data_IF_211129650368
#
_entry.id   IF_211129650368
#
_cell.length_a   1.000
_cell.length_b   1.000
_cell.length_c   1.000
_cell.angle_alpha   90.00
_cell.angle_beta   90.00
_cell.angle_gamma   90.00
#
_symmetry.space_group_name_H-M   'P 1'
#
loop_
_entity.id
_entity.type
_entity.pdbx_description
1 polymer ?
#
# COMPACT_ATOMS: atom_id res chain seq x y z
N UNK A 1 -3.74 -12.91 18.45
CA UNK A 1 -4.27 -11.64 17.76
C UNK A 1 -4.87 -13.00 16.43
N UNK A 2 -6.28 -13.51 16.23
CA UNK A 2 -6.62 -14.18 15.45
C UNK A 2 -8.54 -14.33 15.18
N UNK A 3 -8.63 -14.42 14.46
CA UNK A 3 -10.23 -14.13 13.75
C UNK A 3 -10.35 -13.75 12.39
N UNK A 4 -11.21 -12.65 12.40
CA UNK A 4 -11.45 -12.02 10.87
C UNK A 4 -10.28 -11.35 11.17
N UNK A 5 -9.56 -11.26 9.48
CA UNK A 5 -8.47 -10.40 9.35
C UNK A 5 -8.28 -8.92 9.19
N UNK A 6 -9.88 -8.33 9.91
CA UNK A 6 -9.87 -7.07 9.69
C UNK A 6 -9.54 -6.19 9.06
N UNK A 7 -9.84 -5.18 8.57
CA UNK A 7 -9.83 -4.33 7.47
C UNK A 7 -9.57 -2.69 8.06
N UNK A 8 -7.99 -2.51 7.37
CA UNK A 8 -7.69 -1.48 7.68
C UNK A 8 -8.09 -0.31 6.20
N UNK A 9 -8.12 0.97 6.41
CA UNK A 9 -8.45 2.29 5.52
C UNK A 9 -7.55 3.32 5.81
N UNK A 10 -6.41 3.42 4.89
CA UNK A 10 -5.82 4.79 4.64
C UNK A 10 -5.75 5.42 3.79
N UNK A 11 -5.79 6.84 4.27
CA UNK A 11 -6.37 7.85 3.01
C UNK A 11 -4.97 8.48 2.91
N UNK A 12 -4.58 8.41 2.40
CA UNK A 12 -3.36 8.62 0.83
C UNK A 12 -3.34 10.50 0.70
N UNK A 13 -2.72 11.01 0.51
CA UNK A 13 -2.35 12.27 -0.22
C UNK A 13 -0.65 12.76 -0.95
N UNK A 14 -0.91 13.33 -1.86
CA UNK A 14 0.88 13.69 -2.05
C UNK A 14 1.79 14.01 -1.07
N UNK A 15 1.55 14.27 0.03
CA UNK A 15 2.48 14.32 0.71
C UNK A 15 3.36 13.35 1.59
N UNK A 16 2.48 12.06 1.39
CA UNK A 16 2.61 11.00 1.87
C UNK A 16 3.61 9.61 0.56
N UNK A 17 4.12 10.55 -0.30
CA UNK A 17 4.56 10.12 -1.23
C UNK A 17 5.72 9.16 -1.16
N UNK A 18 6.88 9.48 -0.66
CA UNK A 18 7.55 9.05 -0.21
C UNK A 18 7.46 7.71 0.73
N UNK A 19 5.95 7.64 0.99
CA UNK A 19 5.60 6.18 1.44
C UNK A 19 5.48 5.34 0.79
N UNK A 20 5.05 5.67 -0.65
CA UNK A 20 3.95 4.89 -1.39
C UNK A 20 4.55 3.75 -2.11
N UNK A 21 6.22 3.81 -2.23
CA UNK A 21 6.78 2.34 -2.58
C UNK A 21 6.84 1.43 -1.26
N UNK A 22 7.14 1.63 -0.07
CA UNK A 22 6.88 1.17 1.22
C UNK A 22 5.58 -0.06 1.13
N UNK A 23 4.60 0.84 1.56
CA UNK A 23 3.17 0.62 1.36
C UNK A 23 2.78 -0.51 0.24
N UNK A 24 2.78 -0.22 -0.93
CA UNK A 24 3.26 -0.88 -2.01
C UNK A 24 3.62 -2.28 -1.47
N UNK A 25 4.86 -2.57 -1.07
CA UNK A 25 5.62 -3.37 -1.00
C UNK A 25 4.43 -4.49 0.41
N UNK A 26 4.54 -3.94 1.54
CA UNK A 26 3.17 -4.18 2.25
C UNK A 26 2.31 -4.97 1.70
N UNK A 27 1.07 -3.85 0.95
CA UNK A 27 0.17 -4.36 0.30
C UNK A 27 0.67 -6.04 -0.36
N UNK A 28 1.71 -5.78 -1.51
CA UNK A 28 2.64 -6.93 -1.88
C UNK A 28 2.07 -8.24 -1.29
N UNK A 29 2.98 -8.04 -0.28
CA UNK A 29 3.01 -9.14 1.00
C UNK A 29 2.36 -9.96 1.64
N UNK A 30 1.01 -8.64 1.60
CA UNK A 30 -0.50 -9.79 2.27
C UNK A 30 -1.10 -10.79 1.23
N UNK A 31 -1.22 -11.33 1.85
CA UNK A 31 -1.44 -12.47 1.23
C UNK A 31 -3.49 -12.49 0.63
N UNK A 32 -3.70 -11.46 2.05
CA UNK A 32 -5.67 -11.02 2.18
C UNK A 32 -5.64 -9.97 1.23
N UNK A 33 -4.59 -9.23 0.82
CA UNK A 33 -4.76 -7.63 0.33
C UNK A 33 -4.49 -7.67 -0.97
N UNK A 34 -5.20 -6.76 -1.80
CA UNK A 34 -4.87 -6.51 -3.15
C UNK A 34 -4.59 -5.23 -3.30
N UNK A 35 -3.46 -5.04 -3.89
CA UNK A 35 -2.75 -3.81 -3.74
C UNK A 35 -3.48 -2.93 -5.49
N UNK A 36 -3.61 -1.63 -4.94
CA UNK A 36 -5.01 -1.02 -5.70
C UNK A 36 -4.29 -0.77 -7.01
N UNK A 37 -4.63 -1.02 -8.53
CA UNK A 37 -3.96 -0.25 -9.01
C UNK A 37 -3.28 1.38 -9.58
N UNK A 38 -4.26 2.51 -8.72
CA UNK A 38 -3.38 3.25 -8.32
C UNK A 38 -2.48 4.02 -7.52
N UNK A 39 -2.27 2.74 -6.58
CA UNK A 39 -0.96 2.75 -5.95
C UNK A 39 0.21 2.12 -6.67
N UNK A 40 0.28 0.90 -7.12
CA UNK A 40 0.59 0.07 -8.30
C UNK A 40 1.53 0.85 -9.83
N UNK A 41 0.66 1.55 -9.90
CA UNK A 41 0.90 2.05 -11.26
C UNK A 41 1.42 3.61 -10.94
N UNK A 42 1.39 4.33 -9.68
CA UNK A 42 1.91 5.58 -9.02
C UNK A 42 3.27 5.45 -9.52
N UNK A 43 3.81 7.02 -9.84
CA UNK A 43 4.96 6.71 -10.29
C UNK A 43 6.14 7.38 -8.96
N UNK A 44 5.75 7.66 -7.98
CA UNK A 44 6.59 7.74 -6.50
C UNK A 44 6.50 6.09 -5.73
N UNK A 45 5.35 5.14 -6.84
CA UNK A 45 5.83 4.08 -6.00
C UNK A 45 6.44 3.31 -6.85
N UNK A 46 7.01 3.25 -8.03
CA UNK A 46 7.79 2.82 -8.52
C UNK A 46 9.67 2.81 -8.15
N UNK A 47 10.27 3.49 -7.81
CA UNK A 47 11.59 3.64 -6.83
C UNK A 47 11.64 3.68 -5.61
N UNK A 48 12.45 3.40 -4.93
CA UNK A 48 12.52 3.58 -3.08
C UNK A 48 13.06 5.15 -3.24
N UNK A 49 12.43 5.71 -2.17
CA UNK A 49 12.38 6.99 -1.79
C UNK A 49 14.16 7.29 -1.97
#
# INVERSE_FOLDING_TARGET
RAGKAGKAVTFLTKEDSATFYELKEVILESPVSVCPPELINHPDAQHKP
#
